data_IF_893081344041
#
_entry.id   IF_893081344041
#
_cell.length_a   1.000
_cell.length_b   1.000
_cell.length_c   1.000
_cell.angle_alpha   90.00
_cell.angle_beta   90.00
_cell.angle_gamma   90.00
#
_symmetry.space_group_name_H-M   'P 1'
#
loop_
_entity.id
_entity.type
_entity.pdbx_description
1 polymer ?
#
# COMPACT_ATOMS: atom_id res chain seq x y z
N UNK A 1 9.44 18.27 1.09
CA UNK A 1 8.22 18.92 0.70
C UNK A 1 7.23 17.25 0.43
N UNK A 2 6.14 17.35 1.18
CA UNK A 2 5.23 16.17 1.56
C UNK A 2 4.80 15.48 0.22
N UNK A 3 4.96 16.15 -0.77
CA UNK A 3 4.78 15.37 -1.94
C UNK A 3 5.74 14.54 -2.58
N UNK A 4 7.03 14.62 -2.41
CA UNK A 4 8.53 14.01 -2.09
C UNK A 4 8.07 12.92 -1.71
N UNK A 5 7.77 12.82 0.03
CA UNK A 5 7.31 11.76 0.40
C UNK A 5 6.29 10.70 -0.05
N UNK A 6 5.44 11.30 -0.45
CA UNK A 6 4.02 10.03 -1.17
C UNK A 6 4.48 9.63 -2.76
N UNK A 7 5.59 10.18 -3.34
CA UNK A 7 5.91 9.79 -4.81
C UNK A 7 6.97 8.56 -4.31
N UNK A 8 7.92 9.04 -3.10
CA UNK A 8 8.67 7.52 -3.18
C UNK A 8 7.82 6.73 -2.45
N UNK A 9 7.25 6.64 -1.92
CA UNK A 9 6.15 5.48 -1.15
C UNK A 9 5.51 5.08 -2.51
N UNK A 10 4.89 5.67 -3.03
CA UNK A 10 4.37 4.83 -5.18
C UNK A 10 5.19 4.35 -5.45
N UNK A 11 6.76 5.17 -5.53
CA UNK A 11 7.83 4.73 -6.51
C UNK A 11 8.30 3.24 -5.84
N UNK A 12 8.45 2.96 -4.87
CA UNK A 12 8.93 1.92 -3.52
C UNK A 12 7.60 0.70 -3.88
N UNK A 13 6.30 0.87 -4.21
CA UNK A 13 5.16 0.26 -4.24
C UNK A 13 5.01 -0.02 -5.50
N UNK A 14 5.49 0.05 -6.33
CA UNK A 14 5.56 -0.39 -8.07
C UNK A 14 6.68 -0.79 -8.13
N UNK A 15 7.74 -0.45 -8.13
CA UNK A 15 8.94 -0.94 -8.94
C UNK A 15 9.98 -1.24 -7.54
N UNK A 16 9.88 -1.49 -6.63
CA UNK A 16 11.10 -2.08 -5.20
C UNK A 16 10.42 -3.18 -5.30
N UNK A 17 11.38 -3.76 -4.41
CA UNK A 17 11.56 -5.60 -4.30
C UNK A 17 10.45 -5.65 -3.21
N UNK A 18 10.06 -7.50 -3.02
CA UNK A 18 9.30 -7.28 -2.35
C UNK A 18 9.86 -6.68 -0.57
N UNK A 19 10.62 -6.67 0.27
CA UNK A 19 10.56 -6.03 0.88
C UNK A 19 10.82 -5.03 0.89
N UNK A 20 10.77 -4.06 0.32
CA UNK A 20 10.71 -2.49 0.15
C UNK A 20 9.06 -2.46 0.29
N UNK A 21 8.35 -3.05 -0.05
CA UNK A 21 6.92 -2.85 -0.57
C UNK A 21 6.84 -3.48 0.27
N UNK A 22 6.72 -4.00 1.39
CA UNK A 22 6.02 -4.69 2.58
C UNK A 22 6.90 -3.45 3.17
N UNK A 23 7.45 -2.62 3.26
CA UNK A 23 7.77 -1.39 4.31
C UNK A 23 7.15 -0.31 3.96
N UNK A 24 6.66 -0.14 2.49
CA UNK A 24 5.90 1.00 2.48
C UNK A 24 4.48 0.77 2.73
N UNK A 25 3.82 -0.25 2.63
CA UNK A 25 2.55 -1.10 2.79
C UNK A 25 2.70 -1.08 4.65
N UNK A 26 3.86 -1.14 5.19
CA UNK A 26 3.80 -0.70 6.77
C UNK A 26 3.46 0.66 7.68
N UNK A 27 4.51 1.54 6.91
CA UNK A 27 4.54 2.80 6.56
C UNK A 27 3.37 3.26 6.58
N UNK A 28 2.27 2.78 5.31
CA UNK A 28 1.13 3.52 5.20
C UNK A 28 -0.07 2.85 5.93
N UNK A 29 0.12 1.56 6.59
CA UNK A 29 -0.89 1.39 7.62
C UNK A 29 -0.37 2.15 9.58
N UNK A 30 0.88 2.40 9.31
CA UNK A 30 1.08 2.62 10.69
C UNK A 30 0.30 4.26 10.58
N UNK A 31 0.65 5.08 9.24
CA UNK A 31 0.06 6.78 8.64
C UNK A 31 -1.72 6.68 9.08
N UNK A 32 -2.17 5.68 8.06
CA UNK A 32 -3.34 5.68 8.15
C UNK A 32 -4.08 5.25 9.25
N UNK A 33 -3.82 3.98 9.89
CA UNK A 33 -4.73 3.14 11.09
C UNK A 33 -4.31 4.51 12.48
N UNK A 34 -3.17 5.11 12.60
CA UNK A 34 -3.61 6.54 13.62
C UNK A 34 -4.05 7.93 13.05
N UNK A 35 -3.99 8.69 12.04
CA UNK A 35 -4.50 9.85 11.61
C UNK A 35 -5.22 9.55 10.71
N UNK A 36 -6.61 9.56 10.60
CA UNK A 36 -7.45 10.11 9.59
C UNK A 36 -6.74 11.20 8.53
N UNK A 37 -6.57 12.13 9.00
CA UNK A 37 -5.83 12.91 8.00
C UNK A 37 -4.93 12.20 7.39
N UNK A 38 -4.01 11.42 7.87
CA UNK A 38 -2.69 10.64 6.55
C UNK A 38 -3.62 9.56 5.80
N UNK A 39 -5.04 8.90 6.45
CA UNK A 39 -5.78 8.28 5.27
C UNK A 39 -6.31 8.85 4.25
N UNK A 40 -6.95 10.25 4.12
CA UNK A 40 -7.51 10.57 3.54
C UNK A 40 -5.96 11.64 2.48
N UNK A 41 -4.87 11.54 2.76
CA UNK A 41 -3.49 12.38 2.25
C UNK A 41 -3.28 10.91 1.05
N UNK A 42 -3.38 9.93 1.61
CA UNK A 42 -3.03 8.90 1.21
C UNK A 42 -3.85 8.48 -0.12
N UNK A 43 -5.23 8.42 0.32
CA UNK A 43 -6.41 8.30 -0.71
C UNK A 43 -6.52 9.30 -1.82
N UNK A 44 -6.37 10.36 -1.20
CA UNK A 44 -6.21 11.24 -2.43
C UNK A 44 -4.90 11.66 -3.60
N UNK A 45 -3.64 11.00 -2.74
CA UNK A 45 -2.54 10.40 -3.86
C UNK A 45 -2.36 9.07 -4.51
N UNK A 46 -3.69 8.97 -4.67
CA UNK A 46 -4.16 7.15 -5.26
C UNK A 46 -3.58 5.92 -4.74
N UNK A 47 -2.75 5.93 -3.71
CA UNK A 47 -1.89 5.31 -3.16
C UNK A 47 -2.39 3.94 -3.05
N UNK A 48 -3.92 3.96 -2.69
CA UNK A 48 -5.02 2.68 -2.84
C UNK A 48 -5.10 1.93 -4.21
N UNK A 49 -5.04 3.03 -5.24
CA UNK A 49 -5.10 2.40 -6.78
C UNK A 49 -3.97 1.66 -6.72
N UNK A 50 -2.85 2.43 -6.48
CA UNK A 50 -0.99 1.74 -6.96
C UNK A 50 -1.50 0.52 -5.89
N UNK A 51 -1.29 0.44 -4.66
CA UNK A 51 -1.67 -0.91 -3.65
C UNK A 51 -2.39 -2.01 -4.48
N UNK A 52 -3.40 -1.51 -5.00
CA UNK A 52 -4.11 -2.57 -5.60
C UNK A 52 -3.49 -2.87 -6.33
N UNK A 53 -2.93 -2.20 -7.79
CA UNK A 53 -2.18 -2.21 -8.76
C UNK A 53 -0.96 -3.29 -8.60
N UNK A 54 -0.10 -2.96 -7.94
CA UNK A 54 0.49 -3.84 -6.78
C UNK A 54 0.51 -5.01 -6.43
N UNK A 55 -0.79 -5.33 -5.71
CA UNK A 55 -1.10 -6.78 -5.10
C UNK A 55 -1.41 -7.69 -6.71
N UNK A 56 -2.20 -6.88 -7.53
CA UNK A 56 -2.37 -8.02 -9.08
C UNK A 56 -1.28 -8.40 -9.35
N UNK A 57 0.10 -7.36 -9.60
CA UNK A 57 1.15 -7.71 -10.54
C UNK A 57 1.75 -8.63 -9.70
N UNK A 58 2.04 -8.61 -8.34
CA UNK A 58 2.82 -9.62 -7.60
C UNK A 58 1.83 -10.59 -7.08
N UNK A 59 0.19 -10.85 -7.84
CA UNK A 59 -0.29 -12.59 -7.87
C UNK A 59 -0.23 -12.99 -9.40
N UNK A 60 0.17 -12.43 -10.40
CA UNK A 60 0.41 -12.74 -11.78
C UNK A 60 1.70 -13.33 -11.58
N UNK A 61 2.62 -12.58 -11.13
CA UNK A 61 4.27 -12.93 -11.22
C UNK A 61 4.27 -14.02 -10.32
N UNK A 62 3.02 -14.18 -9.04
CA UNK A 62 3.82 -15.76 -8.37
C UNK A 62 4.14 -17.06 -9.30
N UNK A 63 4.66 -17.10 -10.89
CA UNK A 63 4.60 -18.15 -11.01
C UNK A 63 6.46 -17.86 -11.49
N UNK A 64 6.91 -16.79 -11.74
CA UNK A 64 8.29 -16.69 -11.90
C UNK A 64 8.87 -15.65 -10.59
N UNK A 65 10.05 -16.65 -10.04
CA UNK A 65 10.89 -16.07 -9.24
C UNK A 65 10.26 -14.59 -8.02
N UNK A 66 10.90 -15.67 -6.35
CA UNK A 66 10.88 -14.84 -5.02
C UNK A 66 9.29 -14.24 -5.45
N UNK A 67 8.36 -15.14 -4.64
CA UNK A 67 7.11 -15.04 -4.14
C UNK A 67 6.91 -13.55 -3.39
N UNK A 68 6.01 -12.89 -3.13
CA UNK A 68 5.66 -12.62 -1.82
C UNK A 68 5.03 -13.76 -0.74
N UNK A 69 5.14 -13.92 0.65
CA UNK A 69 4.41 -14.66 1.22
C UNK A 69 2.76 -14.42 1.01
N UNK A 70 2.70 -15.38 1.12
CA UNK A 70 0.60 -15.46 1.65
C UNK A 70 0.60 -14.51 2.56
N UNK A 71 1.46 -14.03 4.10
CA UNK A 71 0.93 -13.14 4.57
C UNK A 71 1.57 -11.63 4.45
N UNK A 72 2.47 -11.82 3.63
CA UNK A 72 3.01 -10.30 3.10
C UNK A 72 1.63 -10.06 1.89
N UNK A 73 0.63 -10.75 1.38
CA UNK A 73 -0.18 -10.40 0.42
C UNK A 73 -1.48 -10.33 1.34
N UNK A 74 -1.37 -11.01 2.60
CA UNK A 74 -2.66 -10.50 3.05
C UNK A 74 -2.80 -9.12 3.96
N UNK A 75 -1.59 -8.58 4.43
CA UNK A 75 -1.00 -7.63 4.79
C UNK A 75 -1.76 -6.20 3.83
N UNK A 76 -0.78 -6.66 2.48
CA UNK A 76 -1.77 -5.32 1.64
C UNK A 76 -2.71 -5.44 1.72
N UNK A 77 -3.36 -6.44 1.20
CA UNK A 77 -5.32 -6.13 1.29
C UNK A 77 -5.90 -5.96 2.64
N UNK A 78 -5.25 -6.42 3.69
CA UNK A 78 -5.69 -5.40 4.83
C UNK A 78 -5.81 -3.77 5.11
N UNK A 79 -4.45 -3.53 4.33
CA UNK A 79 -4.15 -1.88 4.27
C UNK A 79 -4.80 -1.47 3.00
N UNK A 80 -5.45 -2.16 1.94
CA UNK A 80 -5.58 -1.56 0.93
C UNK A 80 -7.41 -1.10 1.36
N UNK A 81 -7.87 -2.35 2.56
CA UNK A 81 -8.97 -2.31 2.78
C UNK A 81 -9.44 -1.32 3.99
N UNK A 82 -8.02 -1.22 4.71
CA UNK A 82 -8.38 0.23 5.54
C UNK A 82 -8.51 1.26 4.96
N UNK A 83 -7.49 1.79 3.74
CA UNK A 83 -7.44 3.10 2.91
C UNK A 83 -8.78 3.43 2.13
N UNK A 84 -9.29 2.42 1.64
CA UNK A 84 -11.02 1.99 1.03
C UNK A 84 -12.25 2.13 1.64
N UNK A 85 -12.07 1.81 3.22
CA UNK A 85 -13.26 1.98 4.30
C UNK A 85 -13.23 3.66 4.23
N UNK A 86 -14.52 3.94 4.32
CA UNK A 86 -15.07 5.37 4.45
C UNK A 86 -15.35 4.94 5.98
N UNK A 87 -14.60 5.44 6.65
CA UNK A 87 -15.69 5.00 8.04
C UNK A 87 -16.38 5.97 8.07
N UNK A 88 -17.69 5.16 8.24
CA UNK A 88 -19.60 5.65 7.94
C UNK A 88 -19.23 7.01 9.38
N UNK A 89 -18.97 7.90 8.96
CA UNK A 89 -18.40 9.21 9.40
C UNK A 89 -20.53 9.10 9.97
N UNK A 90 -20.11 8.80 11.34
CA UNK A 90 -21.45 8.75 12.47
C UNK A 90 -20.89 9.87 13.33
#
# INVERSE_FOLDING_TARGET
MPGDFLNILQTKLMNGSNVEKNIVVVIMWALAANNQRAKIILKSAHHDSTLQNTIKHCQLLSGLESKLSNEDLDRMYYVLNLLRDNDKIR
#
